data_IF_702841191793
#
_entry.id   IF_702841191793
#
_cell.length_a   1.000
_cell.length_b   1.000
_cell.length_c   1.000
_cell.angle_alpha   90.00
_cell.angle_beta   90.00
_cell.angle_gamma   90.00
#
_symmetry.space_group_name_H-M   'P 1'
#
loop_
_entity.id
_entity.type
_entity.pdbx_description
1 polymer ?
#
# COMPACT_ATOMS: atom_id res chain seq x y z
N UNK A 1 10.71 -1.86 -3.98
CA UNK A 1 9.46 -1.85 -3.46
C UNK A 1 10.00 -1.88 -2.14
N UNK A 2 10.82 -2.54 -1.59
CA UNK A 2 11.04 -2.38 -0.32
C UNK A 2 11.52 -1.11 0.17
N UNK A 3 12.06 0.04 -0.40
CA UNK A 3 12.41 1.21 0.01
C UNK A 3 10.92 1.94 0.37
N UNK A 4 9.72 1.65 -0.12
CA UNK A 4 8.61 2.99 -0.37
C UNK A 4 8.02 1.79 0.79
N UNK A 5 7.75 0.38 1.08
CA UNK A 5 7.14 0.01 2.33
C UNK A 5 8.14 0.89 3.49
N UNK A 6 9.30 1.17 3.41
CA UNK A 6 9.79 1.71 4.94
C UNK A 6 9.60 2.97 5.02
N UNK A 7 8.96 3.63 3.89
CA UNK A 7 8.35 4.90 4.22
C UNK A 7 6.83 4.49 4.61
N UNK A 8 6.43 3.34 5.04
CA UNK A 8 4.89 3.73 5.37
C UNK A 8 4.85 3.33 6.97
N UNK A 9 3.41 3.97 7.61
CA UNK A 9 3.27 3.57 8.76
C UNK A 9 3.34 2.28 9.01
N UNK A 10 3.92 1.99 10.60
CA UNK A 10 3.92 0.97 10.53
C UNK A 10 2.49 -0.13 10.85
N UNK A 11 1.38 0.13 10.84
CA UNK A 11 0.06 -0.45 10.80
C UNK A 11 0.15 -0.67 8.75
N UNK A 12 0.57 -0.07 7.73
CA UNK A 12 0.67 -0.30 6.42
C UNK A 12 1.51 -1.15 6.07
N UNK A 13 2.82 -0.87 6.84
CA UNK A 13 3.52 -2.19 6.68
C UNK A 13 3.15 -3.34 6.87
N UNK A 14 2.62 -3.59 8.29
CA UNK A 14 2.19 -4.81 8.77
C UNK A 14 0.60 -5.41 7.62
N UNK A 15 0.34 -4.63 7.61
CA UNK A 15 -0.72 -5.68 6.29
C UNK A 15 -0.40 -5.49 5.55
N UNK A 16 0.91 -4.61 4.06
CA UNK A 16 2.02 -5.23 3.64
C UNK A 16 2.29 -6.73 3.52
N UNK A 17 3.16 -7.01 4.77
CA UNK A 17 3.66 -8.53 5.25
C UNK A 17 2.45 -9.60 5.09
N UNK A 18 1.40 -9.00 5.76
CA UNK A 18 0.69 -10.23 5.83
C UNK A 18 0.10 -10.29 4.65
N UNK A 19 -0.72 -9.46 3.72
CA UNK A 19 -0.97 -9.66 2.68
C UNK A 19 -0.07 -10.23 1.56
N UNK A 20 1.27 -9.83 1.24
CA UNK A 20 2.10 -10.30 0.56
C UNK A 20 2.83 -11.12 0.98
N UNK A 21 4.23 -11.26 1.75
CA UNK A 21 4.68 -12.62 2.12
C UNK A 21 3.60 -13.41 2.82
N UNK A 22 2.43 -13.52 3.81
CA UNK A 22 1.74 -14.55 4.22
C UNK A 22 0.82 -14.82 3.53
N UNK A 23 0.61 -14.05 2.40
CA UNK A 23 -0.69 -14.43 1.58
C UNK A 23 -2.05 -14.69 2.38
N UNK A 24 -2.05 -13.40 3.32
CA UNK A 24 -3.25 -13.65 4.28
C UNK A 24 -4.45 -13.11 3.24
N UNK A 25 -5.49 -13.40 3.29
CA UNK A 25 -7.01 -12.71 2.84
C UNK A 25 -7.41 -11.61 3.59
N UNK A 26 -7.87 -10.61 3.15
CA UNK A 26 -8.66 -9.53 3.92
C UNK A 26 -9.07 -9.83 5.18
N UNK A 27 -10.04 -10.93 5.48
CA UNK A 27 -10.94 -11.42 6.60
C UNK A 27 -9.91 -11.71 7.15
N UNK A 28 -8.50 -12.47 7.33
CA UNK A 28 -7.62 -13.09 7.91
C UNK A 28 -6.73 -12.24 8.52
N UNK A 29 -6.31 -11.00 7.59
CA UNK A 29 -5.65 -9.65 8.49
C UNK A 29 -6.45 -9.07 9.03
N UNK A 30 -7.96 -9.10 9.31
CA UNK A 30 -8.99 -8.28 10.19
C UNK A 30 -8.74 -9.16 11.83
N UNK A 31 -9.03 -10.45 11.02
CA UNK A 31 -9.10 -11.11 12.73
C UNK A 31 -8.10 -10.88 13.16
N UNK A 32 -6.53 -11.10 12.38
CA UNK A 32 -5.04 -11.29 13.13
C UNK A 32 -5.30 -9.71 13.73
N UNK A 33 -5.53 -8.58 13.10
CA UNK A 33 -5.57 -7.26 13.76
C UNK A 33 -6.28 -6.69 14.57
N UNK A 34 -7.13 -7.52 14.91
CA UNK A 34 -8.32 -7.40 15.94
C UNK A 34 -9.11 -5.74 15.41
N UNK A 35 -9.53 -5.99 13.90
CA UNK A 35 -10.19 -4.50 13.36
C UNK A 35 -10.95 -5.00 12.11
N UNK A 36 -11.83 -4.47 11.36
CA UNK A 36 -13.19 -4.77 11.00
C UNK A 36 -12.51 -4.97 9.43
N UNK A 37 -12.87 -5.73 8.30
CA UNK A 37 -12.48 -6.10 7.12
C UNK A 37 -12.46 -5.19 6.33
N UNK A 38 -13.17 -3.87 6.63
CA UNK A 38 -13.52 -2.56 6.01
C UNK A 38 -12.72 -1.71 6.11
N UNK A 39 -11.85 -1.74 7.72
CA UNK A 39 -10.72 -0.78 8.22
C UNK A 39 -9.28 -1.53 7.11
N UNK A 40 -9.40 -3.10 7.00
CA UNK A 40 -8.29 -3.28 6.26
C UNK A 40 -8.07 -3.15 5.15
N UNK A 41 -9.59 -3.07 4.32
CA UNK A 41 -10.14 -2.77 2.91
C UNK A 41 -9.46 -1.41 2.78
N UNK A 42 -9.43 -0.29 3.07
CA UNK A 42 -9.16 0.74 3.41
C UNK A 42 -7.68 1.22 3.58
N UNK A 43 -7.35 0.28 4.55
CA UNK A 43 -5.66 0.54 4.94
C UNK A 43 -5.23 0.29 3.18
N UNK A 44 -5.21 -1.10 2.64
CA UNK A 44 -4.74 -1.74 1.56
C UNK A 44 -4.98 -0.56 0.35
N UNK A 45 -6.41 0.13 0.32
CA UNK A 45 -6.63 0.85 -0.31
C UNK A 45 -5.56 1.88 0.09
N UNK A 46 -5.68 2.57 0.68
CA UNK A 46 -4.36 3.99 1.57
C UNK A 46 -3.23 3.21 1.16
N UNK A 47 -2.44 2.32 0.87
CA UNK A 47 -1.35 1.65 0.49
C UNK A 47 -1.02 1.42 -0.73
N UNK A 48 -1.93 1.48 -1.35
CA UNK A 48 -2.00 0.93 -3.17
C UNK A 48 -1.84 2.54 -3.54
N UNK A 49 -2.57 3.70 -3.06
CA UNK A 49 -2.34 5.12 -3.62
C UNK A 49 -1.40 5.43 -3.31
N UNK A 50 -0.50 4.97 -2.02
CA UNK A 50 1.05 5.30 -1.29
C UNK A 50 1.63 5.07 -2.75
N UNK A 51 1.90 3.91 -3.05
CA UNK A 51 2.53 3.09 -3.66
C UNK A 51 2.18 3.93 -5.44
N UNK A 52 1.05 3.98 -5.73
CA UNK A 52 0.83 4.31 -6.63
C UNK A 52 1.66 6.10 -7.39
N UNK A 53 1.42 6.98 -5.52
CA UNK A 53 1.66 8.30 -5.66
C UNK A 53 3.86 7.66 -5.75
N UNK A 54 4.31 6.99 -5.05
CA UNK A 54 5.51 7.19 -5.59
C UNK A 54 6.07 6.57 -7.26
N UNK A 55 4.99 5.61 -7.76
CA UNK A 55 5.39 5.32 -8.95
C UNK A 55 4.91 6.49 -10.28
N UNK A 56 3.99 6.94 -9.70
CA UNK A 56 3.67 8.23 -10.68
C UNK A 56 4.69 9.22 -10.42
N UNK A 57 4.98 9.59 -9.57
CA UNK A 57 6.77 10.59 -9.34
C UNK A 57 7.37 10.62 -10.74
N UNK A 58 7.28 9.21 -11.09
CA UNK A 58 8.09 8.98 -12.11
C UNK A 58 7.37 8.85 -13.31
N UNK A 59 6.03 8.92 -13.78
CA UNK A 59 5.32 9.00 -14.82
C UNK A 59 4.75 10.80 -15.37
N UNK A 60 4.88 11.41 -13.53
CA UNK A 60 4.59 13.36 -13.74
C UNK A 60 6.01 14.14 -14.55
N UNK A 61 6.93 13.29 -14.67
CA UNK A 61 7.94 13.74 -14.87
C UNK A 61 8.10 13.56 -16.74
N UNK A 62 7.25 12.34 -16.76
CA UNK A 62 7.42 11.13 -18.27
C UNK A 62 6.46 12.77 -18.83
N UNK A 63 5.19 12.91 -18.22
CA UNK A 63 4.48 13.45 -18.68
C UNK A 63 4.80 15.14 -18.88
N UNK A 64 5.30 15.78 -17.38
CA UNK A 64 5.82 16.93 -18.11
C UNK A 64 6.91 16.92 -19.12
N UNK A 65 7.82 16.43 -19.56
CA UNK A 65 9.05 16.41 -20.06
C UNK A 65 8.69 16.22 -21.75
N UNK A 66 7.42 15.93 -21.88
CA UNK A 66 6.74 15.66 -23.31
C UNK A 66 5.42 16.75 -23.52
N UNK A 67 5.22 17.35 -22.67
CA UNK A 67 4.01 18.57 -23.09
C UNK A 67 4.89 19.86 -22.49
N UNK A 68 5.94 20.11 -22.47
CA UNK A 68 6.87 21.41 -21.89
C UNK A 68 7.83 21.60 -23.43
#
# INVERSE_FOLDING_TARGET
>A
MREVVDTFPPRLKNIYILSRERHLSVKEIAEKLAVSEQTVKNQLTELLKRLRKKMNNKNFIFWFSIFS
#
